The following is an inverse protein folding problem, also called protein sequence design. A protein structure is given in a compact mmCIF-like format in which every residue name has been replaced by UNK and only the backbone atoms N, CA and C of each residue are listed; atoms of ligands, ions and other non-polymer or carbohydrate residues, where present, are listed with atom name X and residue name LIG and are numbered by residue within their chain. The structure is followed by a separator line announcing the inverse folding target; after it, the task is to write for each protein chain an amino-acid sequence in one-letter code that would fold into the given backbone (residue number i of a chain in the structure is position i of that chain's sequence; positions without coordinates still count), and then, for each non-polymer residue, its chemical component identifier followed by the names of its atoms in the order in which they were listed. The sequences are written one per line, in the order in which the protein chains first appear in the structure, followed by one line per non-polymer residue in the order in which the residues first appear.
data_IF_721303276926
#
_entry.id   IF_721303276926
#
_cell.length_a   1.000
_cell.length_b   1.000
_cell.length_c   1.000
_cell.angle_alpha   90.00
_cell.angle_beta   90.00
_cell.angle_gamma   90.00
#
_symmetry.space_group_name_H-M   'P 1'
#
loop_
_entity.id
_entity.type
_entity.pdbx_description
1 polymer ?
#
# COMPACT_ATOMS: atom_id res chain seq x y z
N UNK A 1 -22.29 -16.65 -12.97
CA UNK A 1 -21.15 -16.79 -11.86
C UNK A 1 -20.85 -15.99 -11.62
N UNK A 2 -20.64 -15.84 -10.28
CA UNK A 2 -19.91 -15.07 -9.36
C UNK A 2 -18.65 -15.56 -8.46
N UNK A 3 -17.32 -14.75 -8.85
CA UNK A 3 -16.28 -15.00 -8.18
C UNK A 3 -16.94 -14.78 -6.54
N UNK A 4 -17.45 -15.15 -6.10
CA UNK A 4 -17.28 -14.48 -4.84
C UNK A 4 -16.06 -15.16 -3.67
N UNK A 5 -15.82 -13.80 -2.81
CA UNK A 5 -14.59 -14.04 -1.29
C UNK A 5 -12.89 -14.45 -2.43
N UNK A 6 -12.43 -13.55 -2.79
CA UNK A 6 -11.14 -12.84 -2.82
C UNK A 6 -10.50 -12.77 -1.46
N UNK A 7 -10.13 -14.09 -1.09
CA UNK A 7 -9.51 -13.94 0.41
C UNK A 7 -7.86 -13.90 0.60
N UNK A 8 -7.29 -12.76 0.42
CA UNK A 8 -5.61 -12.28 0.58
C UNK A 8 -5.26 -12.70 1.74
N UNK A 9 -5.02 -13.80 1.99
CA UNK A 9 -4.69 -14.79 3.36
C UNK A 9 -3.08 -13.68 3.97
N UNK A 10 -3.01 -14.42 4.92
CA UNK A 10 -1.58 -13.77 5.76
C UNK A 10 -0.94 -13.79 4.76
N UNK A 11 -0.02 -12.34 4.10
CA UNK A 11 1.08 -12.36 3.48
C UNK A 11 2.30 -11.27 3.74
N UNK A 12 3.62 -12.32 4.17
CA UNK A 12 4.46 -11.29 4.23
C UNK A 12 5.13 -10.64 2.84
N UNK A 13 4.74 -9.43 3.03
CA UNK A 13 5.40 -8.63 2.03
C UNK A 13 7.02 -8.09 2.48
N UNK A 14 8.17 -8.08 0.93
CA UNK A 14 9.42 -7.59 1.81
C UNK A 14 9.42 -6.26 1.15
N UNK A 15 8.25 -6.00 0.92
CA UNK A 15 8.13 -4.33 0.04
C UNK A 15 6.69 -4.01 0.68
N UNK A 16 7.95 -2.37 0.79
CA UNK A 16 6.18 -1.29 1.24
C UNK A 16 5.01 -1.62 -0.12
N UNK A 17 4.16 -1.13 0.50
CA UNK A 17 2.44 -1.37 -0.22
C UNK A 17 1.87 -0.74 0.41
N UNK A 18 1.03 0.20 -0.82
CA UNK A 18 -0.49 1.07 -0.39
C UNK A 18 -1.76 0.19 -1.10
N UNK A 19 -2.88 0.17 -0.33
CA UNK A 19 -4.08 -0.04 -0.65
C UNK A 19 -4.64 0.78 -1.10
N UNK A 20 -5.64 0.95 -2.06
CA UNK A 20 -6.51 2.11 -2.09
C UNK A 20 -7.55 1.27 -2.48
N UNK A 21 -8.80 1.61 -1.33
CA UNK A 21 -10.30 0.79 -1.56
C UNK A 21 -11.05 1.91 -2.39
N UNK A 22 -11.25 0.77 -3.84
CA UNK A 22 -11.96 1.97 -5.00
C UNK A 22 -13.40 1.54 -4.76
N UNK A 23 -13.82 0.23 -4.49
CA UNK A 23 -15.40 -0.09 -4.21
C UNK A 23 -15.67 -1.27 -3.57
N UNK A 24 -16.72 -1.35 -2.92
CA UNK A 24 -17.27 -2.45 -2.08
C UNK A 24 -16.25 -2.31 -0.39
N UNK A 25 -16.89 -3.27 0.61
CA UNK A 25 -16.88 -3.60 1.48
C UNK A 25 -15.92 -4.63 2.09
N UNK A 26 -14.47 -4.08 2.82
CA UNK A 26 -13.54 -5.21 3.32
C UNK A 26 -12.84 -5.40 4.42
N UNK A 27 -12.23 -5.77 4.98
CA UNK A 27 -11.12 -6.08 6.27
C UNK A 27 -9.83 -6.01 5.66
N UNK A 28 -9.18 -5.17 6.23
CA UNK A 28 -7.53 -5.60 6.38
C UNK A 28 -6.78 -5.35 7.58
N UNK A 29 -6.50 -6.21 8.16
CA UNK A 29 -5.48 -6.66 9.47
C UNK A 29 -4.70 -6.38 8.67
N UNK A 30 -3.74 -5.51 9.66
CA UNK A 30 -2.16 -5.25 9.90
C UNK A 30 -1.31 -5.12 10.93
N UNK A 31 -0.86 -6.05 10.99
CA UNK A 31 -0.20 -6.39 12.30
C UNK A 31 -0.96 -6.03 13.32
N UNK A 32 -1.90 -7.45 13.42
CA UNK A 32 -3.24 -7.14 14.39
C UNK A 32 -4.19 -6.34 14.42
N UNK A 33 -3.87 -5.07 13.69
CA UNK A 33 -5.01 -4.02 13.92
C UNK A 33 -6.44 -4.11 12.28
N UNK A 34 -7.51 -4.43 12.89
CA UNK A 34 -8.30 -4.75 11.47
C UNK A 34 -8.78 -3.19 11.78
N UNK A 35 -8.87 -3.13 9.92
CA UNK A 35 -9.34 -1.61 9.37
C UNK A 35 -10.10 -1.99 8.50
N UNK A 36 -11.62 -1.03 8.52
CA UNK A 36 -12.43 -1.71 7.52
C UNK A 36 -11.92 -0.96 6.29
N UNK A 37 -11.52 -1.33 5.00
CA UNK A 37 -11.56 -1.00 3.60
C UNK A 37 -12.96 -0.86 3.18
N UNK A 38 -13.50 0.74 3.27
CA UNK A 38 -14.73 1.28 2.99
C UNK A 38 -13.88 2.10 1.64
N UNK A 39 -14.82 2.75 0.53
CA UNK A 39 -14.42 3.56 -0.67
C UNK A 39 -13.90 4.90 -0.22
N UNK A 40 -13.11 4.86 -0.30
CA UNK A 40 -11.94 5.83 -0.23
C UNK A 40 -10.92 5.85 0.99
N UNK A 41 -10.89 4.61 1.38
CA UNK A 41 -9.69 4.53 2.31
C UNK A 41 -8.37 4.35 1.98
N UNK A 42 -7.23 4.67 2.11
CA UNK A 42 -6.26 4.37 2.00
C UNK A 42 -5.23 4.00 3.17
N UNK A 43 -4.87 3.11 3.13
CA UNK A 43 -3.70 2.12 4.12
C UNK A 43 -2.01 2.09 3.64
N UNK A 44 -1.50 2.63 3.92
CA UNK A 44 0.05 1.87 3.93
C UNK A 44 0.57 1.15 4.70
N UNK A 45 1.14 0.04 3.62
CA UNK A 45 1.89 -1.13 4.67
C UNK A 45 3.34 -0.75 4.54
N UNK A 46 4.35 -1.08 5.64
CA UNK A 46 5.33 -1.07 5.94
C UNK A 46 6.28 -2.50 5.17
N UNK A 47 7.83 -2.47 4.68
CA UNK A 47 7.87 -3.74 4.36
C UNK A 47 8.29 -4.60 5.83
N UNK A 48 7.61 -5.98 5.37
CA UNK A 48 7.89 -7.37 6.42
C UNK A 48 6.83 -6.78 7.69
N UNK A 49 5.64 -5.87 7.42
CA UNK A 49 4.59 -6.19 8.31
C UNK A 49 3.61 -7.38 7.29
N UNK A 50 2.86 -8.38 8.60
CA UNK A 50 2.15 -9.11 8.57
C UNK A 50 0.85 -8.67 8.31
N UNK A 51 0.22 -8.86 6.77
CA UNK A 51 -1.36 -8.32 6.51
C UNK A 51 -1.96 -9.36 5.83
N UNK A 52 -3.46 -9.23 6.44
CA UNK A 52 -4.44 -9.71 5.97
C UNK A 52 -5.83 -9.45 5.26
N UNK A 53 -6.20 -9.59 3.76
CA UNK A 53 -7.14 -8.98 3.04
C UNK A 53 -8.64 -9.85 2.93
N UNK A 54 -9.53 -9.32 3.61
CA UNK A 54 -11.07 -9.79 3.59
C UNK A 54 -11.50 -9.18 3.13
N UNK A 55 -12.56 -9.81 1.64
CA UNK A 55 -12.97 -8.96 0.96
C UNK A 55 -14.40 -9.32 1.19
N UNK A 56 -15.66 -8.16 1.57
CA UNK A 56 -17.08 -9.06 2.14
C UNK A 56 -17.96 -9.24 1.30
N UNK A 57 -17.44 -7.96 0.13
CA UNK A 57 -19.10 -8.13 -1.09
C UNK A 57 -17.79 -7.99 -2.42
N UNK A 58 -18.54 -6.72 -3.77
CA UNK A 58 -18.24 -6.98 -4.45
C UNK A 58 -17.02 -5.58 -4.39
N UNK A 59 -15.75 -6.26 -3.96
CA UNK A 59 -15.06 -4.88 -3.72
C UNK A 59 -13.70 -5.03 -4.77
N UNK A 60 -13.37 -3.61 -5.05
CA UNK A 60 -12.23 -3.72 -5.59
C UNK A 60 -11.46 -3.05 -5.00
N UNK A 61 -10.15 -3.04 -5.22
CA UNK A 61 -8.99 -2.21 -4.73
C UNK A 61 -8.00 -2.52 -5.78
N UNK A 62 -7.20 -1.01 -5.05
CA UNK A 62 -5.52 -1.02 -6.04
C UNK A 62 -4.45 -0.92 -4.97
N UNK A 63 -3.67 -2.33 -5.29
CA UNK A 63 -2.41 -2.66 -4.39
C UNK A 63 -0.86 -2.06 -5.36
N UNK A 64 -0.67 -0.91 -4.91
CA UNK A 64 0.82 -0.54 -5.39
C UNK A 64 1.66 -1.20 -4.46
N UNK A 65 2.52 -1.59 -5.09
CA UNK A 65 3.93 -2.38 -4.55
C UNK A 65 4.95 -1.35 -4.96
N UNK A 66 6.02 -1.12 -3.69
CA UNK A 66 7.04 -0.09 -3.93
C UNK A 66 8.02 -0.89 -4.71
N UNK A 67 8.51 -0.37 -5.55
CA UNK A 67 9.98 -1.24 -5.76
C UNK A 67 11.23 -1.25 -4.72
N UNK A 68 11.95 -2.14 -4.42
CA UNK A 68 13.06 -2.71 -3.51
C UNK A 68 14.12 -1.77 -3.88
N UNK A 69 14.40 -1.07 -5.02
CA UNK A 69 15.60 -0.01 -5.37
C UNK A 69 15.25 0.93 -4.34
N UNK A 70 16.30 0.72 -3.06
CA UNK A 70 16.60 1.82 -1.92
C UNK A 70 16.34 3.50 -2.64
N UNK A 71 15.85 3.86 -1.66
CA UNK A 71 15.89 5.36 -1.63
C UNK A 71 16.60 5.45 -2.24
N UNK A 72 16.93 6.27 -3.86
CA UNK A 72 17.48 7.06 -4.07
C UNK A 72 17.46 8.50 -3.83
N UNK A 73 18.17 8.98 -2.85
CA UNK A 73 18.08 10.11 -1.90
C UNK A 73 18.53 10.96 -2.97
N UNK A 74 17.77 11.44 -4.35
CA UNK A 74 18.29 12.52 -5.00
C UNK A 74 18.46 13.36 -4.06
N UNK A 75 19.72 13.87 -3.73
CA UNK A 75 20.47 14.93 -3.10
C UNK A 75 20.63 16.33 -3.72
N UNK A 76 20.15 16.46 -4.12
CA UNK A 76 20.15 18.05 -4.97
C UNK A 76 20.78 18.98 -4.22
N UNK A 77 22.35 18.91 -4.79
CA UNK A 77 23.89 19.60 -4.70
C UNK A 77 23.35 20.75 -5.10
N UNK A 78 22.75 22.05 -4.41
CA UNK A 78 22.81 23.09 -5.03
C UNK A 78 24.30 23.56 -5.15
N UNK A 79 24.69 23.88 -6.60
CA UNK A 79 25.58 24.62 -6.65
C UNK A 79 25.33 25.96 -7.60
N UNK A 80 24.84 27.11 -6.43
CA UNK A 80 25.15 28.43 -6.27
C UNK A 80 26.71 28.85 -6.14
N UNK A 81 27.36 28.18 -6.95
CA UNK A 81 29.00 28.75 -6.71
C UNK A 81 29.11 29.78 -8.15
N UNK A 82 28.81 31.54 -7.33
CA UNK A 82 29.56 32.43 -7.96
C UNK A 82 29.53 32.73 -9.50
N UNK A 83 28.57 33.48 -10.24
CA UNK A 83 28.64 34.62 -10.69
C UNK A 83 28.82 35.67 -9.71
N UNK A 84 30.14 36.01 -9.56
CA UNK A 84 30.24 37.96 -8.55
C UNK A 84 31.16 38.37 -9.78
N UNK A 85 30.75 39.29 -10.64
CA UNK A 85 31.82 40.31 -10.89
C UNK A 85 33.36 40.29 -10.94
#
# INVERSE_FOLDING_TARGET
MASQETEISEHTSNRNATIEAIKGTGILTLSDKTIPLEPGVFAFMSANAPYALKAKSNQAFILTLSSNSGVETLTFSDERKRRSN
#
